data_IF_954364411919
#
_entry.id   IF_954364411919
#
_cell.length_a   1.000
_cell.length_b   1.000
_cell.length_c   1.000
_cell.angle_alpha   90.00
_cell.angle_beta   90.00
_cell.angle_gamma   90.00
#
_symmetry.space_group_name_H-M   'P 1'
#
loop_
_entity.id
_entity.type
_entity.pdbx_description
1 polymer ?
#
# COMPACT_ATOMS: atom_id res chain seq x y z
N UNK A 1 -2.42 16.09 8.37
CA UNK A 1 -1.27 14.57 8.00
C UNK A 1 -0.30 14.81 9.23
N UNK A 2 -0.37 12.99 9.67
CA UNK A 2 0.40 12.85 10.04
C UNK A 2 1.51 12.10 9.94
N UNK A 3 1.72 11.37 9.00
CA UNK A 3 3.18 10.75 7.97
C UNK A 3 2.76 10.45 7.02
N UNK A 4 3.91 10.80 6.13
CA UNK A 4 4.06 10.45 5.00
C UNK A 4 5.34 10.08 4.46
N UNK A 5 4.95 8.44 3.58
CA UNK A 5 5.98 7.80 3.49
C UNK A 5 5.39 7.08 1.83
N UNK A 6 6.61 6.77 1.05
CA UNK A 6 6.86 6.16 -0.19
C UNK A 6 6.79 4.64 -0.23
N UNK A 7 5.55 4.26 -0.76
CA UNK A 7 5.30 2.77 -0.90
C UNK A 7 6.38 1.91 -2.02
N UNK A 8 6.98 3.07 -2.73
CA UNK A 8 7.72 2.27 -3.55
C UNK A 8 9.27 2.59 -2.87
N UNK A 9 9.92 1.23 -3.10
CA UNK A 9 11.53 1.31 -2.67
C UNK A 9 12.36 2.75 -3.89
N UNK A 10 13.01 2.82 -3.07
CA UNK A 10 14.41 4.28 -3.79
C UNK A 10 14.32 4.14 -5.39
N UNK A 11 15.15 2.93 -5.17
CA UNK A 11 15.57 2.52 -6.87
C UNK A 11 14.08 2.28 -8.25
N UNK A 12 13.40 2.20 -7.67
CA UNK A 12 11.91 2.36 -8.36
C UNK A 12 11.87 3.93 -8.74
N UNK A 13 12.00 4.59 -7.77
CA UNK A 13 11.58 5.75 -8.13
C UNK A 13 12.50 6.66 -8.36
N UNK A 14 13.86 6.18 -8.72
CA UNK A 14 14.58 7.10 -9.39
C UNK A 14 14.76 6.42 -10.82
N UNK A 15 14.53 5.37 -11.29
CA UNK A 15 13.77 4.52 -12.77
C UNK A 15 12.58 5.43 -13.33
N UNK A 16 11.31 5.31 -12.65
CA UNK A 16 10.42 5.55 -13.07
C UNK A 16 9.98 7.31 -12.89
N UNK A 17 10.46 8.18 -11.84
CA UNK A 17 10.60 9.17 -11.49
C UNK A 17 8.88 9.78 -11.29
N UNK A 18 8.31 8.54 -10.48
CA UNK A 18 6.85 8.71 -10.23
C UNK A 18 6.90 7.97 -8.89
N UNK A 19 5.86 7.81 -8.22
CA UNK A 19 5.40 6.40 -7.32
C UNK A 19 4.33 6.96 -6.04
N UNK A 20 4.13 5.69 -5.84
CA UNK A 20 2.11 5.66 -4.98
C UNK A 20 3.22 6.41 -3.45
N UNK A 21 2.22 7.31 -3.10
CA UNK A 21 2.33 8.04 -1.65
C UNK A 21 1.60 7.52 -0.91
N UNK A 22 1.54 6.88 0.77
CA UNK A 22 0.88 6.89 1.50
C UNK A 22 1.11 7.98 2.20
N UNK A 23 -0.65 8.70 2.52
CA UNK A 23 -0.30 9.92 3.70
C UNK A 23 -1.76 9.63 4.85
N UNK A 24 -0.82 9.97 6.16
CA UNK A 24 -1.72 9.45 7.38
C UNK A 24 -2.07 10.45 7.92
N UNK A 25 -3.55 10.46 8.11
CA UNK A 25 -4.50 11.69 8.50
C UNK A 25 -4.26 11.53 10.16
N UNK A 26 -4.76 12.45 10.56
CA UNK A 26 -5.37 12.25 11.94
C UNK A 26 -6.42 12.62 12.85
N UNK A 27 -7.30 13.36 11.21
CA UNK A 27 -8.94 13.24 11.13
C UNK A 27 -9.33 12.12 9.98
N UNK A 28 -10.39 11.12 10.40
CA UNK A 28 -11.23 10.40 9.53
C UNK A 28 -11.69 11.42 8.39
N UNK A 29 -11.88 12.72 8.72
CA UNK A 29 -12.84 13.72 7.82
C UNK A 29 -11.86 13.97 6.97
N UNK A 30 -10.49 14.79 7.43
CA UNK A 30 -9.80 15.26 6.89
C UNK A 30 -9.69 14.15 5.05
N UNK A 31 -9.16 12.85 5.92
CA UNK A 31 -8.52 11.76 5.03
C UNK A 31 -9.88 11.28 3.85
N UNK A 32 -11.32 11.76 4.30
CA UNK A 32 -12.37 11.47 3.04
C UNK A 32 -12.84 12.67 2.33
N UNK A 33 -12.37 14.29 3.32
CA UNK A 33 -11.92 15.23 2.14
C UNK A 33 -11.05 14.85 0.87
N UNK A 34 -10.12 14.43 1.27
CA UNK A 34 -8.82 14.14 -0.05
C UNK A 34 -9.40 13.02 -0.47
N UNK A 35 -9.92 12.54 -0.38
CA UNK A 35 -10.73 11.24 -0.93
C UNK A 35 -11.30 11.30 -2.11
N UNK A 36 -12.19 11.93 -1.73
CA UNK A 36 -13.55 12.47 -2.28
C UNK A 36 -13.03 13.86 -3.51
N UNK A 37 -11.84 14.61 -2.93
CA UNK A 37 -11.86 16.05 -4.06
C UNK A 37 -10.57 15.80 -4.59
N UNK A 38 -9.70 14.78 -3.63
CA UNK A 38 -8.16 14.38 -4.61
C UNK A 38 -7.46 15.61 -3.58
N UNK A 39 -6.15 15.76 -4.14
CA UNK A 39 -4.93 16.17 -3.43
C UNK A 39 -4.38 17.29 -4.38
N UNK A 40 -3.44 18.40 -4.52
CA UNK A 40 -2.88 19.54 -5.17
C UNK A 40 -1.67 19.18 -4.44
N UNK A 41 -0.39 18.73 -5.11
CA UNK A 41 0.73 18.64 -4.69
C UNK A 41 1.72 19.10 -5.59
N UNK A 42 2.55 20.31 -5.28
CA UNK A 42 3.39 21.11 -6.40
C UNK A 42 2.48 21.14 -7.86
N UNK A 43 1.30 22.24 -7.52
CA UNK A 43 0.43 22.40 -8.83
C UNK A 43 -0.25 20.76 -9.63
N UNK A 44 0.07 19.88 -8.86
CA UNK A 44 -0.56 18.69 -10.03
C UNK A 44 -1.32 18.12 -9.01
N UNK A 45 -2.08 17.63 -10.26
CA UNK A 45 -3.83 17.50 -9.31
C UNK A 45 -3.34 15.97 -8.71
N UNK A 46 -3.44 14.96 -8.03
CA UNK A 46 -3.43 13.77 -6.99
C UNK A 46 -4.62 12.52 -7.39
N UNK A 47 -4.97 11.59 -7.81
CA UNK A 47 -5.91 11.21 -7.57
C UNK A 47 -5.94 10.48 -6.33
N UNK A 48 -6.81 10.47 -5.16
CA UNK A 48 -6.51 9.92 -3.84
C UNK A 48 -7.27 8.56 -3.73
N UNK A 49 -7.14 7.42 -2.68
CA UNK A 49 -7.91 6.69 -2.30
C UNK A 49 -7.29 5.82 -1.02
N UNK A 50 -8.09 5.54 -1.07
CA UNK A 50 -8.07 4.36 0.73
C UNK A 50 -6.92 3.21 0.62
N UNK A 51 -5.85 3.14 0.91
CA UNK A 51 -4.62 2.40 0.85
C UNK A 51 -5.54 1.01 1.41
N UNK A 52 -5.29 -0.01 0.93
CA UNK A 52 -5.73 -1.02 1.19
C UNK A 52 -3.71 -1.91 0.99
N UNK A 53 -3.95 -2.60 2.12
CA UNK A 53 -2.75 -2.92 2.06
C UNK A 53 -2.46 -4.62 1.39
N UNK A 54 -1.65 -4.56 0.63
CA UNK A 54 -1.59 -6.00 -0.58
C UNK A 54 -2.01 -7.58 1.21
N UNK A 55 -2.90 -8.27 0.29
CA UNK A 55 -2.95 -9.24 1.26
C UNK A 55 -1.78 -10.15 1.96
N UNK A 56 -1.48 -10.46 2.75
CA UNK A 56 0.00 -11.73 2.96
C UNK A 56 -0.51 -12.77 2.15
N UNK A 57 1.00 -13.09 1.70
CA UNK A 57 1.40 -13.97 1.25
C UNK A 57 1.87 -15.25 1.98
N UNK A 58 0.77 -16.18 2.11
CA UNK A 58 1.34 -17.37 3.18
C UNK A 58 2.77 -18.18 2.66
N UNK A 59 3.37 -18.24 3.38
CA UNK A 59 4.84 -18.56 2.91
C UNK A 59 4.78 -20.17 3.43
N UNK A 60 3.93 -21.10 3.92
CA UNK A 60 3.35 -22.45 3.82
C UNK A 60 2.99 -22.98 2.63
N UNK A 61 1.65 -22.58 2.64
CA UNK A 61 1.19 -22.58 1.47
C UNK A 61 1.41 -22.04 0.38
N UNK A 62 2.05 -21.07 0.18
CA UNK A 62 1.72 -19.87 -1.39
C UNK A 62 0.56 -19.40 -1.29
N UNK A 63 0.22 -19.85 -0.93
CA UNK A 63 -1.65 -19.05 -1.21
C UNK A 63 -1.61 -17.58 -0.72
N UNK A 64 -2.42 -16.87 -0.90
CA UNK A 64 -2.61 -14.95 -0.05
C UNK A 64 -3.73 -15.01 0.59
N UNK A 65 -3.91 -13.92 1.87
CA UNK A 65 -4.79 -14.01 1.96
C UNK A 65 -4.63 -14.11 3.90
N UNK A 66 -4.01 -15.11 4.03
CA UNK A 66 -3.60 -15.58 5.43
C UNK A 66 -2.22 -15.94 5.72
N UNK A 67 -1.91 -15.54 7.02
CA UNK A 67 -0.23 -16.18 7.56
C UNK A 67 -0.03 -17.76 7.82
N UNK A 68 1.17 -18.07 7.79
CA UNK A 68 1.64 -19.05 7.60
C UNK A 68 1.02 -19.69 9.22
N UNK A 69 1.13 -19.12 10.37
CA UNK A 69 0.75 -19.13 11.97
C UNK A 69 -0.69 -20.08 11.71
N UNK A 70 -1.04 -19.33 10.78
CA UNK A 70 -2.39 -19.55 11.03
C UNK A 70 -3.51 -20.71 9.91
N UNK A 71 -2.07 -21.06 8.85
CA UNK A 71 -2.56 -21.79 8.26
C UNK A 71 -2.80 -23.33 8.06
N UNK A 72 -3.87 -24.20 7.48
CA UNK A 72 -4.70 -25.19 7.54
C UNK A 72 -4.07 -25.93 6.13
N UNK A 73 -3.19 -25.48 5.50
CA UNK A 73 -2.86 -25.96 4.14
C UNK A 73 -1.93 -27.00 3.95
N UNK A 74 -1.31 -27.46 2.82
CA UNK A 74 -0.29 -28.57 2.87
C UNK A 74 1.00 -27.33 2.23
N UNK A 75 2.10 -27.86 3.13
CA UNK A 75 3.12 -26.58 2.97
C UNK A 75 3.77 -27.00 0.90
N UNK A 76 4.08 -25.99 0.46
CA UNK A 76 4.38 -25.71 -1.00
C UNK A 76 6.17 -25.22 -1.07
N UNK A 77 6.34 -25.55 -1.78
CA UNK A 77 7.44 -24.90 -2.15
C UNK A 77 7.40 -23.71 -2.72
N UNK A 78 7.90 -21.87 -2.40
CA UNK A 78 8.05 -21.15 -2.73
C UNK A 78 8.25 -21.07 -4.17
N UNK A 79 9.10 -21.56 -4.73
CA UNK A 79 10.04 -21.76 -5.95
C UNK A 79 9.89 -22.43 -6.70
N UNK A 80 9.12 -23.70 -6.73
CA UNK A 80 8.96 -24.97 -7.88
C UNK A 80 7.39 -25.02 -7.56
#
# INVERSE_FOLDING_TARGET
>A
ISRLTWLSGKDSRERTHHGPLQLDFKSREDANTVIDQGLTINGTYCRVSIYIPRAPQCFRCQDWGHRATECSGEARCGRC
#
